data_IF_165279667083
#
_entry.id   IF_165279667083
#
_cell.length_a   1.000
_cell.length_b   1.000
_cell.length_c   1.000
_cell.angle_alpha   90.00
_cell.angle_beta   90.00
_cell.angle_gamma   90.00
#
_symmetry.space_group_name_H-M   'P 1'
#
loop_
_entity.id
_entity.type
_entity.pdbx_description
1 polymer ?
#
# COMPACT_ATOMS: atom_id res chain seq x y z
N UNK A 1 -26.32 -5.27 -4.40
CA UNK A 1 -26.84 -5.55 -3.16
C UNK A 1 -25.91 -4.14 -2.52
N UNK A 2 -27.59 -3.24 -2.00
CA UNK A 2 -26.84 -2.26 -1.61
C UNK A 2 -27.05 -2.05 -0.04
N UNK A 3 -27.16 -3.13 0.64
CA UNK A 3 -26.86 -2.93 2.26
C UNK A 3 -25.61 -3.38 2.81
N UNK A 4 -25.22 -2.45 3.81
CA UNK A 4 -24.31 -2.35 4.67
C UNK A 4 -23.76 -3.82 5.48
N UNK A 5 -22.85 -3.75 5.55
CA UNK A 5 -22.23 -4.90 6.54
C UNK A 5 -22.01 -4.17 7.68
N UNK A 6 -21.93 -2.47 7.78
CA UNK A 6 -21.42 -2.14 9.12
C UNK A 6 -22.46 -1.04 10.04
N UNK A 7 -24.00 -1.23 9.08
CA UNK A 7 -24.88 -0.58 10.01
C UNK A 7 -26.38 -1.57 9.68
N UNK A 8 -26.11 -2.63 11.17
CA UNK A 8 -27.35 -3.27 11.18
C UNK A 8 -27.48 -3.12 12.44
N UNK A 9 -28.91 -2.95 12.57
CA UNK A 9 -29.65 -2.62 13.81
C UNK A 9 -30.63 -3.70 14.35
N UNK A 10 -30.35 -4.16 15.14
CA UNK A 10 -31.52 -4.77 16.12
C UNK A 10 -32.51 -4.44 16.62
N UNK A 11 -33.50 -4.24 16.60
CA UNK A 11 -35.03 -3.89 16.82
C UNK A 11 -35.72 -4.36 17.65
N UNK A 12 -35.92 -4.78 19.24
CA UNK A 12 -36.85 -5.53 19.75
C UNK A 12 -38.20 -4.61 20.13
N UNK A 13 -39.47 -5.03 20.13
CA UNK A 13 -40.39 -4.15 20.80
C UNK A 13 -40.65 -2.84 20.44
N UNK A 14 -39.83 -2.37 18.82
CA UNK A 14 -39.54 -0.76 18.51
C UNK A 14 -38.72 0.10 19.06
N UNK A 15 -37.77 -0.62 19.93
CA UNK A 15 -36.94 -0.15 20.13
C UNK A 15 -35.31 -0.42 20.13
N UNK A 16 -34.43 -0.08 19.96
CA UNK A 16 -33.19 -0.43 19.11
C UNK A 16 -32.50 -0.99 20.53
N UNK A 17 -32.19 -2.33 20.33
CA UNK A 17 -31.15 -2.88 21.26
C UNK A 17 -30.08 -3.44 20.85
N UNK A 18 -29.55 -3.50 19.64
CA UNK A 18 -27.75 -3.73 18.79
C UNK A 18 -27.33 -2.99 18.17
N UNK A 19 -26.61 -2.31 17.72
CA UNK A 19 -25.91 -2.13 16.37
C UNK A 19 -24.69 -3.05 16.46
N UNK A 20 -25.15 -3.60 15.13
CA UNK A 20 -23.47 -4.71 15.00
C UNK A 20 -23.26 -4.23 13.16
N UNK A 21 -21.90 -4.05 13.65
CA UNK A 21 -20.72 -3.51 12.73
C UNK A 21 -19.87 -4.89 12.20
N UNK A 22 -20.10 -5.97 11.17
CA UNK A 22 -19.38 -7.01 11.01
C UNK A 22 -17.85 -6.96 10.83
N UNK A 23 -17.13 -5.08 10.31
CA UNK A 23 -15.93 -4.85 10.10
C UNK A 23 -15.30 -4.92 11.26
N UNK A 24 -15.93 -4.79 12.49
CA UNK A 24 -15.05 -4.68 13.73
C UNK A 24 -15.06 -6.23 14.19
N UNK A 25 -16.28 -7.43 14.19
CA UNK A 25 -15.93 -9.01 13.97
C UNK A 25 -14.99 -9.58 12.95
N UNK A 26 -14.59 -9.20 11.87
CA UNK A 26 -13.68 -9.61 10.90
C UNK A 26 -12.56 -9.15 10.50
N UNK A 27 -12.34 -7.77 11.35
CA UNK A 27 -11.16 -6.98 10.91
C UNK A 27 -10.64 -7.09 12.18
N UNK A 28 -11.21 -6.78 13.58
CA UNK A 28 -10.68 -6.91 14.71
C UNK A 28 -10.95 -8.06 15.92
N UNK A 29 -11.60 -8.85 15.39
CA UNK A 29 -12.17 -10.36 16.23
C UNK A 29 -12.58 -9.78 17.36
N UNK A 30 -13.68 -8.10 17.35
CA UNK A 30 -14.35 -8.41 18.25
C UNK A 30 -15.91 -8.10 18.24
N UNK A 31 -16.91 -9.05 19.08
CA UNK A 31 -17.73 -9.51 19.52
C UNK A 31 -18.45 -8.94 20.16
N UNK A 32 -18.36 -6.97 19.46
CA UNK A 32 -19.66 -6.35 19.99
C UNK A 32 -21.01 -6.31 19.68
N UNK A 33 -21.77 -6.25 20.75
CA UNK A 33 -22.92 -6.26 20.62
C UNK A 33 -23.30 -7.60 19.61
N UNK A 34 -22.87 -8.71 20.02
CA UNK A 34 -23.39 -10.09 19.89
C UNK A 34 -24.94 -10.44 20.79
N UNK A 35 -26.00 -10.02 20.72
CA UNK A 35 -26.89 -10.58 21.44
C UNK A 35 -27.88 -11.74 20.41
N UNK A 36 -28.29 -12.43 21.71
CA UNK A 36 -29.17 -13.46 21.17
C UNK A 36 -30.63 -12.78 20.71
N UNK A 37 -31.25 -13.81 19.78
CA UNK A 37 -32.03 -13.04 18.90
C UNK A 37 -33.58 -13.68 20.23
N UNK A 38 -34.49 -13.21 20.01
CA UNK A 38 -35.85 -13.31 20.50
C UNK A 38 -37.21 -13.27 19.78
N UNK A 39 -37.79 -14.44 19.71
CA UNK A 39 -39.11 -13.99 18.97
C UNK A 39 -39.63 -12.50 19.04
N UNK A 40 -39.90 -11.89 17.37
CA UNK A 40 -40.29 -10.85 17.38
C UNK A 40 -38.86 -9.41 16.97
N UNK A 41 -38.06 -10.01 16.86
CA UNK A 41 -36.71 -8.92 16.78
C UNK A 41 -36.67 -8.86 14.99
N UNK A 42 -37.19 -7.46 15.12
CA UNK A 42 -36.32 -7.22 13.44
C UNK A 42 -34.86 -6.77 13.27
N UNK A 43 -34.27 -7.32 12.29
CA UNK A 43 -33.12 -6.97 11.82
C UNK A 43 -33.25 -5.53 10.91
N UNK A 44 -32.72 -5.19 10.96
CA UNK A 44 -33.07 -3.63 9.77
C UNK A 44 -31.34 -3.46 9.50
N UNK A 45 -31.19 -3.88 8.15
CA UNK A 45 -29.71 -3.80 7.48
C UNK A 45 -29.81 -2.17 6.73
N UNK A 46 -29.39 -1.14 6.89
CA UNK A 46 -29.06 0.22 6.09
C UNK A 46 -28.90 0.03 5.07
N UNK A 47 -28.55 0.72 4.05
CA UNK A 47 -27.89 1.18 2.88
C UNK A 47 -26.40 1.91 3.56
N UNK A 48 -25.78 1.29 2.85
CA UNK A 48 -24.07 1.58 3.05
C UNK A 48 -23.71 2.89 2.65
N UNK A 49 -23.04 3.60 3.11
CA UNK A 49 -22.64 5.17 2.94
C UNK A 49 -21.39 5.57 2.35
N UNK A 50 -20.39 4.75 2.18
CA UNK A 50 -19.45 4.96 1.23
C UNK A 50 -18.58 3.77 0.29
N UNK A 51 -18.45 3.24 -0.56
CA UNK A 51 -17.93 2.72 -1.36
C UNK A 51 -16.39 3.39 -1.76
N UNK A 52 -15.33 2.35 -1.21
CA UNK A 52 -13.92 3.25 -1.66
C UNK A 52 -13.07 2.12 -2.51
N UNK A 53 -12.32 2.22 -3.42
CA UNK A 53 -11.99 1.49 -3.76
C UNK A 53 -10.14 1.53 -3.27
N UNK A 54 -9.41 0.06 -3.16
CA UNK A 54 -8.27 0.11 -2.86
C UNK A 54 -7.75 -0.54 -3.94
N UNK A 55 -6.27 -0.28 -4.66
CA UNK A 55 -5.90 -1.08 -5.67
C UNK A 55 -4.18 -1.13 -5.39
N UNK A 56 -3.25 -1.77 -6.18
CA UNK A 56 -1.99 -1.84 -6.31
C UNK A 56 -1.35 -2.69 -4.90
N UNK A 57 -0.41 -1.88 -4.33
CA UNK A 57 0.75 -2.87 -3.43
C UNK A 57 -0.05 -2.85 -2.16
N UNK A 58 -1.16 -3.05 -1.86
CA UNK A 58 -1.57 -3.64 -0.59
C UNK A 58 -1.62 -4.76 -0.47
N UNK A 59 -2.29 -5.56 0.62
CA UNK A 59 -2.38 -6.94 1.21
C UNK A 59 -3.73 -7.29 0.45
N UNK A 60 -4.42 -6.84 0.49
CA UNK A 60 -6.24 -7.07 0.00
C UNK A 60 -6.69 -5.91 -1.03
N UNK A 61 -6.01 -6.14 -1.36
CA UNK A 61 -6.93 -4.66 -2.95
C UNK A 61 -8.68 -5.29 -3.01
N UNK A 62 -9.15 -4.61 -2.50
CA UNK A 62 -10.83 -4.32 -2.73
C UNK A 62 -11.66 -3.53 -2.35
N UNK A 63 -12.60 -3.36 -2.81
CA UNK A 63 -13.76 -2.34 -2.55
C UNK A 63 -13.53 -2.56 -1.03
N UNK A 64 -13.78 -1.02 -0.43
CA UNK A 64 -14.04 -1.30 1.40
C UNK A 64 -15.45 -0.36 1.56
N UNK A 65 -16.58 -0.94 2.44
CA UNK A 65 -17.55 0.29 3.07
C UNK A 65 -17.03 0.45 4.05
N UNK A 66 -16.94 1.99 3.60
CA UNK A 66 -16.60 3.15 4.90
C UNK A 66 -17.55 3.82 5.64
N UNK A 67 -17.43 3.90 6.76
CA UNK A 67 -18.31 4.79 7.50
C UNK A 67 -17.80 6.60 7.08
N UNK A 68 -18.92 7.18 7.34
CA UNK A 68 -18.69 8.52 7.41
C UNK A 68 -17.38 9.27 8.18
N UNK A 69 -16.34 9.51 8.07
CA UNK A 69 -15.64 10.51 9.26
C UNK A 69 -14.54 9.34 9.22
N UNK A 70 -14.30 8.22 8.25
CA UNK A 70 -12.73 7.18 8.28
C UNK A 70 -11.99 7.95 7.54
N UNK A 71 -11.16 7.58 7.89
CA UNK A 71 -9.76 8.09 6.94
C UNK A 71 -8.77 7.14 6.01
N UNK A 72 -7.95 7.43 5.14
CA UNK A 72 -7.04 6.54 4.71
C UNK A 72 -6.38 5.95 5.10
N UNK A 73 -5.92 6.31 6.64
CA UNK A 73 -5.02 5.07 7.55
C UNK A 73 -6.19 4.01 7.89
N UNK A 74 -7.22 4.31 8.12
CA UNK A 74 -8.23 3.28 8.64
C UNK A 74 -8.14 2.27 6.99
N UNK A 75 -8.45 2.87 5.97
CA UNK A 75 -8.78 2.01 4.92
C UNK A 75 -7.80 1.02 4.77
N UNK A 76 -6.67 1.96 5.02
CA UNK A 76 -5.50 0.83 5.02
C UNK A 76 -5.40 0.05 5.90
N UNK A 77 -5.46 0.32 7.05
CA UNK A 77 -5.50 -1.05 7.87
C UNK A 77 -7.02 -2.10 7.65
N UNK A 78 -7.64 -2.14 7.01
CA UNK A 78 -8.87 -2.93 6.46
C UNK A 78 -7.59 -3.59 5.43
N UNK A 79 -7.64 -3.33 4.70
CA UNK A 79 -6.53 -3.91 3.77
C UNK A 79 -5.54 -4.78 4.48
N UNK A 80 -4.84 -4.77 5.75
CA UNK A 80 -3.92 -5.57 6.39
C UNK A 80 -2.65 -4.77 6.25
N UNK A 81 -2.74 -3.73 5.67
CA UNK A 81 -1.18 -3.00 5.16
C UNK A 81 -0.55 -3.33 3.81
N UNK A 82 0.41 -2.38 3.78
CA UNK A 82 1.56 -2.23 2.76
C UNK A 82 1.79 -4.09 2.17
N UNK A 83 2.00 -3.89 0.79
CA UNK A 83 3.14 -4.83 0.33
C UNK A 83 4.73 -4.59 1.61
N UNK A 84 5.40 -5.68 0.76
CA UNK A 84 6.22 -5.61 1.29
C UNK A 84 7.41 -4.40 0.22
N UNK A 85 7.00 -4.24 -0.59
CA UNK A 85 7.37 -3.63 -2.01
C UNK A 85 6.45 -2.43 -2.20
N UNK A 86 5.94 -1.95 -1.52
CA UNK A 86 4.94 -0.85 -1.43
C UNK A 86 5.47 0.16 -1.57
N UNK A 87 5.61 1.32 -2.23
CA UNK A 87 5.56 2.86 -2.06
C UNK A 87 4.77 3.55 -0.58
N UNK A 88 5.42 3.53 0.35
CA UNK A 88 4.44 3.92 1.60
C UNK A 88 4.57 5.44 1.66
N UNK A 89 5.91 6.73 1.12
CA UNK A 89 5.68 8.19 1.87
C UNK A 89 4.41 8.38 1.07
N UNK A 90 3.89 8.25 0.17
CA UNK A 90 2.70 8.66 -1.00
C UNK A 90 1.39 8.24 -1.53
N UNK A 91 0.25 8.09 -1.56
CA UNK A 91 -0.58 7.03 -2.16
C UNK A 91 -1.05 8.45 -2.53
N UNK A 92 -1.80 7.66 -3.99
CA UNK A 92 -2.45 8.56 -4.67
C UNK A 92 -4.35 8.13 -4.74
N UNK A 93 -4.79 9.03 -4.68
CA UNK A 93 -6.12 8.89 -4.66
C UNK A 93 -6.87 10.15 -5.81
N UNK A 94 -8.30 9.03 -6.49
CA UNK A 94 -8.69 9.88 -7.46
C UNK A 94 -9.93 9.87 -7.05
N UNK A 95 -10.36 11.42 -7.06
CA UNK A 95 -11.82 11.88 -6.17
C UNK A 95 -13.07 12.04 -7.53
N UNK A 96 -14.29 11.74 -7.01
CA UNK A 96 -15.15 12.94 -8.43
C UNK A 96 -15.54 13.69 -7.76
N UNK A 97 -15.64 15.06 -8.63
CA UNK A 97 -15.57 16.41 -7.70
C UNK A 97 -16.60 17.01 -9.20
N UNK A 98 -18.35 17.21 -9.04
CA UNK A 98 -19.02 17.42 -9.78
C UNK A 98 -19.15 16.89 -11.03
N UNK A 99 -18.68 17.66 -12.39
CA UNK A 99 -18.53 16.54 -13.73
C UNK A 99 -16.90 16.18 -13.70
N UNK A 100 -15.35 16.34 -13.08
CA UNK A 100 -14.52 16.64 -12.99
C UNK A 100 -14.20 15.16 -11.96
N UNK A 101 -13.00 14.72 -12.44
CA UNK A 101 -11.99 13.92 -11.00
C UNK A 101 -10.80 14.86 -10.91
N UNK A 102 -10.73 14.79 -10.01
CA UNK A 102 -9.53 15.31 -9.07
C UNK A 102 -8.43 13.92 -8.41
N UNK A 103 -7.01 14.28 -8.75
CA UNK A 103 -6.21 13.78 -7.98
C UNK A 103 -5.60 14.50 -7.03
N UNK A 104 -5.99 13.58 -5.66
CA UNK A 104 -4.87 13.88 -4.48
C UNK A 104 -3.53 12.85 -4.37
N UNK A 105 -2.50 13.64 -4.10
CA UNK A 105 -1.40 12.59 -3.69
C UNK A 105 -1.33 12.92 -1.96
N UNK A 106 -1.72 12.36 -1.71
CA UNK A 106 -1.66 12.34 -0.17
C UNK A 106 -0.27 11.19 0.54
N UNK A 107 0.04 12.55 1.34
CA UNK A 107 1.75 12.05 2.12
C UNK A 107 0.99 11.30 3.41
N UNK A 108 2.18 10.21 4.02
CA UNK A 108 2.34 9.41 4.64
C UNK A 108 1.78 9.86 6.27
N UNK A 109 2.48 11.56 6.42
CA UNK A 109 2.04 11.94 7.71
C UNK A 109 0.27 12.45 7.65
N UNK A 110 -0.67 13.13 6.51
CA UNK A 110 -1.70 13.27 6.35
C UNK A 110 -2.62 11.90 6.57
N UNK A 111 -2.32 10.88 6.29
CA UNK A 111 -3.11 9.56 6.42
C UNK A 111 -4.30 9.18 7.21
N UNK A 112 -3.67 9.62 8.36
CA UNK A 112 -4.93 9.79 9.43
C UNK A 112 -5.61 10.89 9.76
N UNK A 113 -5.90 12.08 8.58
CA UNK A 113 -6.54 12.87 8.51
C UNK A 113 -7.31 12.77 7.54
N UNK A 114 -7.12 12.18 6.59
CA UNK A 114 -7.44 12.33 5.27
C UNK A 114 -8.55 11.88 4.85
N UNK A 115 -9.65 12.42 5.25
CA UNK A 115 -11.16 11.60 5.25
C UNK A 115 -11.69 10.83 4.23
N UNK A 116 -11.91 9.74 3.76
CA UNK A 116 -12.66 9.18 2.71
C UNK A 116 -13.72 9.52 2.17
N UNK A 117 -14.91 9.50 0.88
CA UNK A 117 -15.88 9.63 0.56
C UNK A 117 -16.05 8.34 -0.59
N UNK A 118 -17.43 8.80 -0.68
CA UNK A 118 -17.96 7.87 -1.48
C UNK A 118 -17.37 7.82 -3.12
N UNK A 119 -17.04 6.40 -3.54
CA UNK A 119 -16.87 6.19 -5.04
C UNK A 119 -15.13 6.67 -4.78
N UNK A 120 -14.25 7.19 -4.05
CA UNK A 120 -12.95 7.50 -3.69
C UNK A 120 -12.19 6.33 -4.50
N UNK A 121 -11.28 6.41 -5.65
CA UNK A 121 -10.33 5.04 -6.08
C UNK A 121 -8.90 5.15 -5.68
N UNK A 122 -8.58 4.28 -4.54
CA UNK A 122 -6.99 4.80 -4.15
C UNK A 122 -6.27 3.77 -4.72
N UNK A 123 -4.94 4.17 -5.47
CA UNK A 123 -3.67 3.11 -5.78
C UNK A 123 -2.32 3.53 -4.59
N UNK A 124 -2.02 2.34 -4.50
CA UNK A 124 -0.66 2.41 -3.85
C UNK A 124 0.37 1.65 -4.97
N UNK A 125 1.22 2.29 -5.12
CA UNK A 125 2.48 2.38 -6.22
C UNK A 125 3.42 1.23 -5.69
N UNK A 126 4.17 0.74 -6.35
CA UNK A 126 6.02 0.10 -5.79
C UNK A 126 6.80 0.64 -5.59
N UNK A 127 7.51 0.46 -4.83
CA UNK A 127 8.97 1.25 -4.89
C UNK A 127 9.79 1.31 -6.01
N UNK A 128 10.40 2.02 -6.69
CA UNK A 128 11.38 1.91 -8.19
C UNK A 128 11.69 0.37 -7.88
N UNK A 129 11.69 0.10 -9.56
CA UNK A 129 12.44 -1.27 -9.65
C UNK A 129 14.02 -0.86 -9.85
N UNK A 130 14.91 0.46 -9.43
CA UNK A 130 15.94 0.82 -9.63
C UNK A 130 17.04 0.30 -8.41
N UNK A 131 18.04 -0.09 -8.57
CA UNK A 131 19.26 0.46 -7.19
C UNK A 131 19.38 1.93 -6.92
N UNK A 132 19.76 2.06 -6.01
CA UNK A 132 20.17 3.56 -5.59
C UNK A 132 21.72 3.35 -5.46
N UNK A 133 22.46 2.37 -5.02
CA UNK A 133 23.83 2.30 -4.60
C UNK A 133 24.35 1.07 -5.71
N UNK A 134 23.74 0.99 -6.38
CA UNK A 134 24.45 -0.27 -7.82
C UNK A 134 25.80 0.43 -8.50
N UNK A 135 26.78 -0.49 -8.32
CA UNK A 135 27.41 -0.75 -9.79
C UNK A 135 27.82 -1.98 -10.44
N UNK A 136 27.87 -1.55 -11.25
CA UNK A 136 28.34 -2.70 -12.78
C UNK A 136 29.61 -3.00 -12.84
N UNK A 137 30.22 -4.02 -12.99
CA UNK A 137 31.84 -4.45 -13.27
C UNK A 137 31.48 -5.51 -14.58
N UNK A 138 32.24 -5.41 -15.35
CA UNK A 138 31.83 -6.08 -16.66
C UNK A 138 33.28 -6.45 -17.40
N UNK A 139 33.12 -7.86 -18.39
CA UNK A 139 34.36 -8.01 -19.13
C UNK A 139 35.22 -9.12 -18.93
N UNK A 140 36.91 -9.04 -18.65
CA UNK A 140 37.76 -9.74 -17.83
C UNK A 140 38.32 -9.91 -16.83
N UNK A 141 36.75 -9.73 -15.75
CA UNK A 141 37.13 -9.92 -13.99
C UNK A 141 36.74 -11.56 -14.00
N UNK A 142 37.28 -12.07 -13.30
CA UNK A 142 36.63 -13.23 -12.35
C UNK A 142 34.95 -13.87 -12.36
N UNK A 143 34.80 -12.68 -11.81
CA UNK A 143 33.30 -12.20 -10.92
C UNK A 143 32.80 -10.85 -11.77
N UNK A 144 32.08 -11.10 -12.54
CA UNK A 144 31.62 -10.14 -13.21
C UNK A 144 29.62 -9.67 -12.94
N UNK A 145 29.67 -8.50 -13.26
CA UNK A 145 27.97 -8.80 -12.09
C UNK A 145 27.84 -7.12 -11.55
N UNK A 146 26.58 -7.31 -10.64
CA UNK A 146 26.43 -6.30 -10.32
C UNK A 146 26.99 -6.43 -8.04
N UNK A 147 27.45 -5.00 -7.83
CA UNK A 147 28.05 -4.66 -6.67
C UNK A 147 27.67 -3.70 -6.02
N UNK A 148 27.20 -3.80 -4.71
CA UNK A 148 27.20 -2.72 -3.51
C UNK A 148 28.28 -1.32 -4.24
N UNK A 149 27.51 -0.09 -4.28
CA UNK A 149 28.54 1.07 -4.21
C UNK A 149 28.11 1.63 -2.70
N UNK A 150 29.26 1.95 -1.92
CA UNK A 150 29.41 2.33 -0.68
C UNK A 150 31.31 2.85 -0.55
N UNK A 151 30.98 3.17 0.86
CA UNK A 151 32.25 3.99 1.14
C UNK A 151 33.95 2.90 0.90
N UNK A 152 33.85 1.35 0.62
CA UNK A 152 34.21 0.49 0.32
C UNK A 152 34.35 0.39 -1.19
N UNK A 153 33.92 0.44 -1.63
CA UNK A 153 33.48 -0.34 -2.89
C UNK A 153 33.87 1.29 -3.85
N UNK A 154 34.01 2.15 -3.43
CA UNK A 154 33.69 3.72 -4.31
C UNK A 154 34.94 3.87 -4.93
N UNK A 155 36.18 2.82 -5.41
CA UNK A 155 37.32 2.99 -5.94
C UNK A 155 37.05 1.97 -6.72
N UNK A 156 37.69 1.77 -8.79
CA UNK A 156 37.79 1.04 -9.53
C UNK A 156 38.93 -0.22 -8.61
N UNK A 157 39.75 -0.10 -8.13
CA UNK A 157 40.64 -1.06 -7.90
C UNK A 157 39.95 -1.71 -6.79
N UNK A 158 39.27 -1.16 -5.99
CA UNK A 158 38.55 -2.56 -4.99
C UNK A 158 37.57 -2.93 -5.51
N UNK A 159 36.77 -1.90 -6.51
CA UNK A 159 35.65 -3.28 -6.97
C UNK A 159 36.35 -4.29 -7.58
N UNK A 160 37.40 -3.80 -8.87
CA UNK A 160 38.12 -5.02 -9.37
C UNK A 160 38.73 -5.81 -8.35
N UNK A 161 39.08 -5.53 -6.92
CA UNK A 161 39.53 -6.68 -5.91
C UNK A 161 37.87 -7.62 -5.48
N UNK A 162 37.14 -7.04 -5.54
CA UNK A 162 35.47 -7.69 -4.78
C UNK A 162 35.48 -8.60 -6.12
N UNK A 163 35.64 -8.29 -7.78
CA UNK A 163 35.28 -9.27 -8.26
C UNK A 163 36.86 -10.19 -8.79
N UNK A 164 36.75 -10.64 -7.58
CA UNK A 164 38.28 -11.63 -7.76
C UNK A 164 39.36 -10.96 -8.20
N UNK A 165 39.73 -10.00 -8.81
CA UNK A 165 40.39 -9.74 -9.84
C UNK A 165 40.37 -10.09 -11.26
N UNK A 166 41.52 -9.61 -11.97
CA UNK A 166 41.52 -9.26 -13.67
C UNK A 166 41.61 -11.26 -13.99
N UNK A 167 40.88 -11.23 -14.91
CA UNK A 167 41.49 -12.89 -15.75
C UNK A 167 42.42 -12.42 -16.12
N UNK A 168 43.71 -13.69 -16.54
CA UNK A 168 44.63 -13.64 -17.42
C UNK A 168 44.78 -13.19 -18.69
N UNK A 169 43.52 -13.11 -19.37
CA UNK A 169 43.29 -12.70 -21.05
C UNK A 169 42.86 -11.23 -20.50
N UNK A 170 42.64 -10.56 -19.80
CA UNK A 170 42.31 -9.11 -19.70
C UNK A 170 43.56 -8.02 -20.45
N UNK A 171 42.92 -6.73 -21.35
CA UNK A 171 43.55 -5.81 -22.09
C UNK A 171 43.83 -4.79 -20.87
N UNK A 172 44.74 -4.83 -20.24
CA UNK A 172 45.27 -3.63 -19.39
C UNK A 172 45.19 -2.43 -20.28
N UNK A 173 45.38 -2.24 -21.41
CA UNK A 173 45.77 -0.67 -21.92
C UNK A 173 44.21 -0.25 -21.93
N UNK A 174 43.30 -0.42 -21.72
CA UNK A 174 41.95 -0.12 -22.30
C UNK A 174 40.64 -0.37 -21.48
N UNK A 175 40.20 0.74 -20.41
CA UNK A 175 39.12 0.65 -19.60
C UNK A 175 37.90 1.39 -20.22
N UNK A 176 36.50 1.26 -20.17
CA UNK A 176 35.72 2.24 -20.22
C UNK A 176 34.78 2.30 -18.54
N UNK A 177 34.99 3.29 -18.23
CA UNK A 177 34.18 4.36 -17.11
C UNK A 177 32.61 4.84 -17.95
N UNK A 178 31.73 4.17 -17.51
CA UNK A 178 30.15 4.97 -17.70
C UNK A 178 29.44 5.02 -16.59
N UNK A 179 29.04 6.45 -16.68
CA UNK A 179 28.32 6.66 -15.68
C UNK A 179 26.92 7.48 -16.29
N UNK A 180 25.57 7.02 -15.69
CA UNK A 180 24.84 8.13 -15.66
C UNK A 180 24.88 9.64 -14.95
N UNK A 181 24.46 10.40 -15.81
CA UNK A 181 24.13 11.70 -14.95
C UNK A 181 23.13 11.76 -14.25
N UNK A 182 22.73 11.89 -13.19
CA UNK A 182 21.47 12.55 -12.39
C UNK A 182 21.01 13.75 -13.73
N UNK A 183 20.47 13.74 -13.94
CA UNK A 183 19.71 15.53 -14.20
C UNK A 183 18.61 16.00 -13.49
#
# INVERSE_FOLDING_TARGET
RIGSLRTIQVVRSGMKVADVDVYEYIMKGKLTDDIRLSEGDVILVSPYENLVGISGKVKRPMIYEMKHGESLATLIGYTGGFTGDAYRNTVRLVRRSGREKQIYNVDQQDYDNFILTDNDEVSVEAVLGRFSNKVEIHGAVYRAGMYQLDSVTGTIKRLIQQAEGLRGDAFLNRALLRRERED
#
